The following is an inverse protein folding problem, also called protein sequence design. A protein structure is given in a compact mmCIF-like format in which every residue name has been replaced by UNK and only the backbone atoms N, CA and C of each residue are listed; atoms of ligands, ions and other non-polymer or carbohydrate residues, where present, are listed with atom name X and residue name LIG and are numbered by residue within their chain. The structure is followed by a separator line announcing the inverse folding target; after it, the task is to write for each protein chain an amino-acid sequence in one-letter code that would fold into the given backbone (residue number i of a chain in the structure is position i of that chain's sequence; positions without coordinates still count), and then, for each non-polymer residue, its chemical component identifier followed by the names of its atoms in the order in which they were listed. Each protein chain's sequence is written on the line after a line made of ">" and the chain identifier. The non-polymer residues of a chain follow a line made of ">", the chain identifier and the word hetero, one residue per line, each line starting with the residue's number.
data_IF_520402464552
#
_entry.id   IF_520402464552
#
_cell.length_a   1.000
_cell.length_b   1.000
_cell.length_c   1.000
_cell.angle_alpha   90.00
_cell.angle_beta   90.00
_cell.angle_gamma   90.00
#
_symmetry.space_group_name_H-M   'P 1'
#
loop_
_entity.id
_entity.type
_entity.pdbx_description
1 polymer ?
#
# COMPACT_ATOMS: atom_id res chain seq x y z
N UNK A 1 1.79 15.33 7.57
CA UNK A 1 2.62 16.14 7.70
C UNK A 1 4.27 16.23 7.02
N UNK A 2 4.95 15.61 6.57
CA UNK A 2 5.92 15.80 6.23
C UNK A 2 5.56 15.88 4.66
N UNK A 3 5.10 15.23 4.10
CA UNK A 3 4.48 15.23 2.39
C UNK A 3 4.20 16.77 2.76
N UNK A 4 3.47 17.46 3.10
CA UNK A 4 3.18 19.31 3.35
C UNK A 4 4.17 20.25 3.22
N UNK A 5 5.28 19.39 4.14
CA UNK A 5 6.23 20.17 4.62
C UNK A 5 7.40 19.89 3.23
N UNK A 6 7.48 18.88 2.95
CA UNK A 6 8.13 18.69 1.83
C UNK A 6 8.14 19.54 0.49
N UNK A 7 6.66 19.21 0.30
CA UNK A 7 6.22 20.19 -0.76
C UNK A 7 6.18 21.84 -0.80
N UNK A 8 6.18 22.31 0.35
CA UNK A 8 5.84 23.66 0.66
C UNK A 8 7.58 24.13 0.33
N UNK A 9 8.37 23.52 1.34
CA UNK A 9 10.12 23.46 1.22
C UNK A 9 10.32 23.46 0.12
N UNK A 10 10.14 23.10 -1.39
CA UNK A 10 10.64 23.06 -2.17
C UNK A 10 11.93 22.05 -2.52
N UNK A 11 12.06 22.03 -3.93
CA UNK A 11 12.83 21.26 -4.26
C UNK A 11 14.78 21.92 -3.99
N UNK A 12 15.88 21.07 -3.26
CA UNK A 12 16.61 21.43 -2.74
C UNK A 12 17.38 21.92 -3.82
N UNK A 13 17.19 21.05 -4.79
CA UNK A 13 18.66 20.92 -6.13
C UNK A 13 18.18 22.11 -6.71
N UNK A 14 17.28 22.55 -7.30
CA UNK A 14 16.73 24.01 -8.12
C UNK A 14 17.08 25.08 -6.81
N UNK A 15 16.93 24.82 -5.71
CA UNK A 15 17.34 26.00 -5.07
C UNK A 15 18.98 26.35 -5.17
N UNK A 16 19.83 24.98 -5.15
CA UNK A 16 21.57 25.39 -5.34
C UNK A 16 21.48 25.81 -6.46
N UNK A 17 20.91 25.92 -7.49
CA UNK A 17 21.18 26.63 -8.80
C UNK A 17 20.68 28.01 -9.10
N UNK A 18 19.94 28.40 -7.48
CA UNK A 18 19.93 30.11 -7.29
C UNK A 18 18.63 30.32 -7.89
N UNK A 19 17.75 29.46 -8.04
CA UNK A 19 16.36 29.51 -8.05
C UNK A 19 15.55 29.69 -7.13
N UNK A 20 14.48 30.74 -6.96
CA UNK A 20 14.04 31.33 -5.65
C UNK A 20 12.38 30.46 -5.67
N UNK A 21 12.22 29.41 -5.19
CA UNK A 21 10.71 28.57 -4.57
C UNK A 21 9.82 29.41 -3.98
N UNK A 22 9.42 30.79 -4.13
CA UNK A 22 8.85 31.79 -3.33
C UNK A 22 7.19 30.69 -2.54
N UNK A 23 6.79 30.04 -3.76
CA UNK A 23 5.41 28.88 -3.16
C UNK A 23 5.51 27.67 -3.16
N UNK A 24 7.02 27.21 -3.28
CA UNK A 24 7.22 25.60 -2.87
C UNK A 24 7.59 25.25 -4.35
N UNK A 25 7.19 23.57 -4.04
CA UNK A 25 7.34 22.64 -4.87
C UNK A 25 6.09 22.89 -6.09
N UNK A 26 5.88 23.64 -7.20
CA UNK A 26 5.23 23.49 -8.16
C UNK A 26 4.90 22.80 -9.17
N UNK A 27 6.10 22.72 -9.40
CA UNK A 27 5.91 21.22 -10.80
C UNK A 27 4.58 20.16 -10.81
N UNK A 28 4.16 19.43 -11.85
CA UNK A 28 3.09 18.98 -12.03
C UNK A 28 1.68 19.32 -10.90
N UNK A 29 1.74 20.47 -10.19
CA UNK A 29 0.36 21.26 -9.22
C UNK A 29 0.11 22.30 -10.09
N UNK A 30 -1.62 22.37 -9.55
CA UNK A 30 -2.13 23.54 -10.55
C UNK A 30 -1.72 25.00 -9.22
N UNK A 31 -1.63 25.90 -9.41
CA UNK A 31 -1.33 27.11 -9.03
C UNK A 31 -2.54 27.56 -7.68
N UNK A 32 -3.93 27.33 -8.27
CA UNK A 32 -4.75 27.34 -7.39
C UNK A 32 -4.58 26.70 -6.21
N UNK A 33 -4.67 25.33 -6.36
CA UNK A 33 -4.27 24.14 -4.95
C UNK A 33 -2.98 24.41 -4.20
N UNK A 34 -2.11 24.81 -5.02
CA UNK A 34 -0.93 24.59 -4.68
C UNK A 34 0.08 23.66 -4.17
N UNK A 35 1.06 23.97 -3.31
CA UNK A 35 2.02 22.52 -3.09
C UNK A 35 1.30 21.83 -1.71
N UNK A 36 0.74 22.49 -0.82
CA UNK A 36 0.32 22.43 0.41
C UNK A 36 -1.07 21.38 0.43
N UNK A 37 -2.01 21.94 -0.20
CA UNK A 37 -3.29 21.28 -0.68
C UNK A 37 -2.73 20.08 -1.53
N UNK A 38 -2.24 19.79 -2.59
CA UNK A 38 -1.97 19.04 -3.63
C UNK A 38 -0.94 18.30 -2.59
N UNK A 39 0.01 18.29 -1.68
CA UNK A 39 0.51 17.33 -0.78
C UNK A 39 -0.05 16.38 -0.01
N UNK A 40 -1.23 16.95 0.59
CA UNK A 40 -2.38 17.02 1.19
C UNK A 40 -2.86 15.75 0.52
N UNK A 41 -3.47 16.29 -0.50
CA UNK A 41 -4.46 15.11 -1.64
C UNK A 41 -3.71 14.40 -2.06
N UNK A 42 -2.75 14.55 -1.95
CA UNK A 42 -1.71 13.04 -2.65
C UNK A 42 -1.75 12.26 -1.84
N UNK A 43 -1.48 11.98 -0.78
CA UNK A 43 -1.71 11.34 0.60
C UNK A 43 -2.78 10.90 1.12
N UNK A 44 -3.55 11.82 1.03
CA UNK A 44 -4.79 11.54 1.86
C UNK A 44 -5.90 10.17 -0.30
N UNK A 45 -5.13 10.48 -0.80
CA UNK A 45 -6.44 9.44 -2.45
C UNK A 45 -5.28 8.30 -2.05
N UNK A 46 -4.22 8.16 -1.21
CA UNK A 46 -2.98 7.19 -1.75
C UNK A 46 -3.73 6.01 -0.45
N UNK A 47 -3.44 6.97 0.81
CA UNK A 47 -3.86 6.17 2.05
C UNK A 47 -5.26 5.31 2.36
N UNK A 48 -5.96 5.90 1.34
CA UNK A 48 -7.79 5.61 1.03
C UNK A 48 -8.05 4.50 0.06
N UNK A 49 -7.05 4.62 -1.09
CA UNK A 49 -7.34 3.81 -2.34
C UNK A 49 -8.46 4.24 -3.35
N UNK A 50 -8.29 5.77 -3.21
CA UNK A 50 -9.22 6.35 -4.26
C UNK A 50 -8.89 6.67 -5.20
N UNK A 51 -7.53 6.78 -5.49
CA UNK A 51 -7.05 7.14 -6.88
C UNK A 51 -7.25 8.48 -7.51
N UNK A 52 -8.04 9.49 -6.99
CA UNK A 52 -8.66 10.52 -7.34
C UNK A 52 -6.90 11.50 -7.51
N UNK A 53 -6.87 12.25 -8.12
CA UNK A 53 -5.48 13.06 -8.20
C UNK A 53 -5.74 14.24 -8.61
N UNK A 54 -5.31 15.51 -8.01
CA UNK A 54 -4.69 16.96 -8.25
C UNK A 54 -4.07 17.50 -8.64
N UNK A 55 -3.14 16.51 -8.60
CA UNK A 55 -1.51 16.96 -8.78
C UNK A 55 -1.10 16.07 -9.54
N UNK A 56 0.05 16.16 -10.12
CA UNK A 56 1.12 14.39 -10.83
C UNK A 56 1.89 14.19 -9.66
N UNK A 57 1.37 12.74 -9.21
CA UNK A 57 2.11 12.34 -8.16
C UNK A 57 3.92 12.02 -8.38
N UNK A 58 4.26 11.68 -10.33
CA UNK A 58 5.33 11.55 -10.48
C UNK A 58 6.22 12.61 -10.11
N UNK A 59 5.82 14.05 -10.24
CA UNK A 59 6.47 15.39 -10.31
C UNK A 59 6.47 15.51 -8.36
N UNK A 60 6.46 14.85 -7.79
CA UNK A 60 5.89 15.13 -6.26
C UNK A 60 7.51 14.67 -5.60
N UNK A 61 7.48 15.95 -4.52
CA UNK A 61 8.98 15.61 -3.78
C UNK A 61 9.23 14.03 -3.13
N UNK A 62 10.13 13.32 -3.69
CA UNK A 62 10.95 12.30 -3.30
C UNK A 62 10.43 11.88 -1.92
N UNK A 63 10.17 12.55 -1.13
CA UNK A 63 10.11 12.40 0.69
C UNK A 63 7.97 12.09 0.19
N UNK A 64 7.28 12.63 -0.12
CA UNK A 64 6.13 12.54 -0.65
C UNK A 64 5.84 11.41 -1.34
N UNK A 65 6.54 10.91 -2.35
CA UNK A 65 6.52 9.58 -2.97
C UNK A 65 6.39 8.12 -2.20
N UNK A 66 7.46 8.62 -1.33
CA UNK A 66 7.79 7.42 -0.41
C UNK A 66 6.49 7.63 0.54
N UNK A 67 6.25 8.31 1.00
CA UNK A 67 4.98 8.74 1.47
C UNK A 67 3.48 7.56 1.18
N UNK A 68 3.58 8.49 0.25
CA UNK A 68 2.39 7.63 -0.76
C UNK A 68 2.61 5.95 -1.09
N UNK A 69 3.74 5.68 -1.53
CA UNK A 69 4.13 4.19 -1.85
C UNK A 69 3.81 3.27 -0.23
N UNK A 70 4.26 3.97 0.63
CA UNK A 70 3.99 3.81 1.92
C UNK A 70 2.56 3.51 2.35
N UNK A 71 1.45 4.57 2.13
CA UNK A 71 0.48 4.45 2.70
C UNK A 71 -0.34 3.68 2.04
N UNK A 72 -0.37 2.93 0.67
CA UNK A 72 -0.35 1.99 -0.45
C UNK A 72 -0.20 0.77 0.09
N UNK A 73 1.73 0.42 0.35
CA UNK A 73 1.55 -0.50 1.21
C UNK A 73 0.75 -1.35 2.04
N UNK A 74 0.82 -0.35 3.23
CA UNK A 74 0.29 -0.96 4.48
C UNK A 74 -1.19 -1.31 4.42
N UNK A 75 -2.10 -0.48 3.77
CA UNK A 75 -3.35 -0.30 3.19
C UNK A 75 -4.64 -0.92 4.30
N UNK A 76 -4.62 -0.60 5.17
CA UNK A 76 -4.79 -0.77 6.60
C UNK A 76 -5.49 -0.04 7.05
N UNK A 77 -5.50 1.31 6.45
CA UNK A 77 -6.49 2.63 6.68
C UNK A 77 -8.18 2.51 6.12
N UNK A 78 -8.69 3.65 6.45
CA UNK A 78 -10.10 3.97 6.34
C UNK A 78 -10.56 3.79 4.98
N UNK A 79 -10.34 3.00 4.15
CA UNK A 79 -10.65 2.78 2.20
C UNK A 79 -10.92 2.02 1.87
N UNK A 80 -11.22 2.26 0.56
CA UNK A 80 -10.89 1.01 -0.32
C UNK A 80 -12.19 0.11 -0.44
N UNK A 81 -13.86 0.89 -0.13
CA UNK A 81 -14.92 0.72 -0.08
C UNK A 81 -15.07 -0.58 1.64
N UNK A 82 -13.84 -0.30 2.42
CA UNK A 82 -14.35 -1.16 3.56
C UNK A 82 -13.18 -1.96 3.49
N UNK A 83 -12.23 -2.37 2.53
CA UNK A 83 -10.98 -3.59 2.66
C UNK A 83 -9.85 -3.18 3.58
N UNK A 84 -9.63 -2.05 3.58
CA UNK A 84 -8.79 -1.18 4.95
C UNK A 84 -9.06 -1.65 6.12
N UNK A 85 -10.20 -1.72 6.80
CA UNK A 85 -10.65 -2.37 7.56
C UNK A 85 -10.52 -3.74 7.75
N UNK A 86 -11.25 -4.29 6.43
CA UNK A 86 -10.72 -5.81 6.59
C UNK A 86 -9.03 -6.31 6.42
N UNK A 87 -8.16 -5.32 6.01
CA UNK A 87 -7.00 -5.87 6.28
C UNK A 87 -6.49 -5.52 7.51
N UNK A 88 -6.90 -4.66 8.53
CA UNK A 88 -6.65 -4.06 9.54
C UNK A 88 -7.22 -5.49 10.58
N UNK A 89 -8.39 -5.92 10.24
CA UNK A 89 -9.00 -7.27 10.79
C UNK A 89 -7.77 -8.24 10.87
N UNK A 90 -7.02 -8.69 9.28
CA UNK A 90 -6.10 -9.39 9.61
C UNK A 90 -4.80 -9.53 10.07
N UNK A 91 -4.48 -8.02 10.41
CA UNK A 91 -3.43 -7.54 11.23
C UNK A 91 -3.55 -7.69 12.62
N UNK A 92 -5.48 -7.83 13.06
CA UNK A 92 -5.08 -8.01 14.53
C UNK A 92 -5.16 -9.53 14.60
N UNK A 93 -5.58 -10.55 13.84
CA UNK A 93 -5.64 -11.58 13.83
C UNK A 93 -4.42 -12.37 13.84
N UNK A 94 -3.18 -11.61 13.35
CA UNK A 94 -1.98 -12.31 13.47
C UNK A 94 -1.25 -11.16 14.90
N UNK A 95 -1.22 -10.10 15.33
CA UNK A 95 -0.80 -9.77 16.30
C UNK A 95 -1.66 -10.41 17.92
N UNK A 96 -2.65 -10.90 17.71
CA UNK A 96 -3.34 -11.70 18.49
C UNK A 96 -2.31 -12.90 18.80
N UNK A 97 -2.64 -13.97 17.77
CA UNK A 97 -1.41 -15.20 17.39
C UNK A 97 -0.44 -14.64 17.87
N UNK A 98 0.49 -13.36 17.67
CA UNK A 98 1.72 -13.71 18.13
C UNK A 98 2.17 -13.39 19.26
N UNK A 99 1.41 -12.40 20.04
CA UNK A 99 1.55 -12.18 21.32
C UNK A 99 0.89 -13.19 22.61
N UNK A 100 -0.29 -13.90 21.81
CA UNK A 100 -0.67 -15.01 22.91
C UNK A 100 0.71 -16.41 22.74
N UNK A 101 1.38 -16.25 21.85
CA UNK A 101 2.44 -17.14 21.59
C UNK A 101 3.79 -16.76 22.33
N UNK A 102 4.14 -15.11 22.39
CA UNK A 102 4.95 -14.68 22.81
C UNK A 102 4.91 -15.08 24.71
N UNK A 103 3.52 -14.80 25.41
CA UNK A 103 2.80 -14.94 26.70
C UNK A 103 2.83 -16.39 26.92
N UNK A 104 2.88 -17.36 25.87
CA UNK A 104 2.44 -18.76 26.21
C UNK A 104 1.00 -18.74 26.83
N UNK A 105 0.48 -18.09 25.97
CA UNK A 105 -0.80 -18.31 26.41
C UNK A 105 -2.00 -18.78 25.27
N UNK A 106 -3.00 -19.17 25.69
CA UNK A 106 -3.88 -19.62 24.53
C UNK A 106 -4.60 -18.09 23.51
N UNK A 107 -4.16 -17.97 22.11
CA UNK A 107 -4.95 -17.08 21.69
C UNK A 107 -5.97 -16.64 21.37
N UNK A 108 -6.99 -15.59 21.99
CA UNK A 108 -7.99 -15.51 22.22
C UNK A 108 -8.63 -14.23 21.15
N UNK A 109 -9.38 -14.18 20.49
CA UNK A 109 -10.35 -12.90 20.02
C UNK A 109 -11.68 -12.61 20.20
N UNK A 110 -12.13 -12.00 20.74
CA UNK A 110 -13.89 -11.57 20.92
C UNK A 110 -14.53 -12.97 22.01
N UNK A 111 -13.50 -13.60 22.59
CA UNK A 111 -14.28 -14.76 23.20
C UNK A 111 -14.10 -16.02 22.58
N UNK A 112 -13.33 -16.18 21.25
CA UNK A 112 -13.32 -17.29 20.72
C UNK A 112 -11.76 -17.66 19.76
N UNK A 113 -10.95 -18.84 20.16
CA UNK A 113 -9.65 -19.33 20.03
C UNK A 113 -9.36 -19.10 18.81
N UNK A 114 -8.10 -18.43 18.53
CA UNK A 114 -7.87 -18.31 17.68
C UNK A 114 -6.49 -19.38 17.37
N UNK A 115 -6.67 -20.22 15.95
CA UNK A 115 -5.91 -21.13 15.67
C UNK A 115 -5.49 -21.19 14.52
N UNK A 116 -4.30 -22.07 14.00
CA UNK A 116 -3.88 -22.31 13.09
C UNK A 116 -3.92 -21.99 11.84
N UNK A 117 -5.76 -22.48 11.48
CA UNK A 117 -6.56 -22.31 10.32
C UNK A 117 -6.75 -21.02 10.14
N UNK A 118 -7.41 -19.91 11.25
CA UNK A 118 -7.30 -18.43 10.58
C UNK A 118 -6.16 -17.99 10.56
N UNK A 119 -5.26 -18.05 11.24
CA UNK A 119 -3.36 -17.93 11.53
C UNK A 119 -3.31 -17.96 9.68
N UNK A 120 -3.29 -18.71 8.87
CA UNK A 120 -3.14 -19.31 7.84
C UNK A 120 -3.78 -18.72 6.98
N UNK A 121 -4.84 -18.26 7.05
CA UNK A 121 -5.37 -17.64 6.28
C UNK A 121 -5.06 -15.97 6.07
N UNK A 122 -5.12 -15.67 7.45
CA UNK A 122 -4.74 -14.23 7.57
C UNK A 122 -3.12 -14.13 6.71
N UNK A 123 -1.97 -15.51 7.28
CA UNK A 123 -0.63 -15.03 6.58
C UNK A 123 -0.27 -14.88 5.20
N UNK A 124 -1.46 -16.00 4.47
CA UNK A 124 -1.66 -15.87 2.93
C UNK A 124 -2.01 -14.94 2.44
N UNK A 125 -3.00 -14.00 3.03
CA UNK A 125 -3.71 -12.86 2.83
C UNK A 125 -2.48 -11.53 2.32
N UNK A 126 -1.50 -11.46 3.76
CA UNK A 126 -0.51 -10.84 3.86
C UNK A 126 0.12 -10.89 3.20
N UNK A 127 1.07 -12.20 2.99
CA UNK A 127 2.03 -12.54 2.19
C UNK A 127 1.69 -12.48 0.70
N UNK A 128 0.22 -12.53 0.22
CA UNK A 128 0.26 -12.67 -1.63
C UNK A 128 -0.20 -11.20 -1.90
N UNK A 129 -0.48 -10.39 -1.17
CA UNK A 129 -0.14 -8.30 -1.04
C UNK A 129 1.22 -8.21 -1.49
N UNK A 130 2.24 -8.83 -0.50
CA UNK A 130 3.35 -8.91 -0.72
C UNK A 130 4.08 -9.44 -2.05
N UNK A 131 3.63 -10.65 -2.12
CA UNK A 131 3.60 -10.97 -3.73
C UNK A 131 3.60 -10.48 -4.88
N UNK A 132 2.44 -9.80 -5.07
CA UNK A 132 2.38 -9.37 -6.01
C UNK A 132 2.87 -8.18 -6.23
N UNK A 133 2.65 -7.38 -5.38
CA UNK A 133 3.58 -5.82 -5.92
C UNK A 133 5.05 -6.06 -6.12
N UNK A 134 5.49 -6.85 -5.14
CA UNK A 134 6.87 -7.50 -5.62
C UNK A 134 7.31 -7.63 -6.61
N UNK A 135 6.77 -8.64 -7.04
CA UNK A 135 6.67 -10.12 -7.88
C UNK A 135 6.39 -9.15 -9.58
N UNK A 136 5.38 -8.39 -9.28
CA UNK A 136 4.88 -7.46 -10.50
C UNK A 136 6.03 -6.24 -11.21
N UNK A 137 6.58 -6.16 -10.02
CA UNK A 137 7.69 -4.74 -10.09
C UNK A 137 9.10 -5.39 -10.39
N UNK A 138 9.33 -6.71 -9.84
CA UNK A 138 10.46 -7.70 -10.31
C UNK A 138 10.70 -8.12 -11.85
N UNK A 139 9.52 -8.45 -12.35
CA UNK A 139 9.30 -8.60 -13.37
C UNK A 139 9.61 -7.91 -14.39
N UNK A 140 8.48 -6.48 -14.41
CA UNK A 140 9.10 -5.52 -14.89
C UNK A 140 10.64 -4.60 -15.34
N UNK A 141 11.23 -4.85 -13.57
CA UNK A 141 12.47 -4.30 -13.94
C UNK A 141 13.32 -5.59 -14.32
N UNK A 142 13.09 -6.42 -14.72
CA UNK A 142 13.99 -7.75 -15.32
C UNK A 142 14.04 -7.69 -16.54
N UNK A 143 12.36 -6.91 -17.50
CA UNK A 143 12.15 -6.70 -18.81
C UNK A 143 13.39 -5.35 -19.26
N UNK A 144 13.33 -4.55 -18.40
CA UNK A 144 13.98 -2.96 -18.14
C UNK A 144 15.17 -3.11 -18.32
N UNK A 145 15.56 -4.09 -17.22
CA UNK A 145 17.57 -4.41 -17.20
C UNK A 145 17.92 -5.38 -18.46
N UNK A 146 17.23 -5.69 -18.85
CA UNK A 146 17.93 -6.97 -20.17
C UNK A 146 17.34 -6.65 -21.16
N UNK A 147 16.49 -5.35 -21.49
CA UNK A 147 15.88 -5.16 -22.93
C UNK A 147 15.18 -6.08 -23.49
N UNK A 148 14.34 -6.49 -23.06
CA UNK A 148 13.55 -7.74 -23.40
C UNK A 148 12.35 -7.43 -24.51
N UNK A 149 12.36 -7.20 -25.66
CA UNK A 149 11.33 -7.06 -26.46
C UNK A 149 10.71 -7.96 -27.15
N UNK A 150 9.28 -7.56 -26.87
CA UNK A 150 8.73 -8.94 -27.30
C UNK A 150 7.27 -7.74 -28.54
N UNK A 151 7.70 -7.33 -29.30
CA UNK A 151 6.74 -6.68 -30.00
C UNK A 151 5.67 -5.88 -30.39
N UNK A 152 4.73 -7.22 -30.02
CA UNK A 152 3.12 -7.04 -29.83
C UNK A 152 2.89 -6.72 -28.28
N UNK A 153 4.20 -6.67 -27.01
CA UNK A 153 3.63 -7.15 -25.56
C UNK A 153 4.15 -6.73 -24.81
N UNK A 154 5.84 -6.33 -25.08
CA UNK A 154 6.94 -5.73 -24.22
C UNK A 154 7.95 -4.73 -24.73
N UNK A 155 7.46 -3.60 -24.59
CA UNK A 155 8.42 -2.85 -25.32
C UNK A 155 9.16 -1.96 -24.23
N UNK A 156 9.96 -2.50 -23.29
CA UNK A 156 10.52 -1.42 -22.33
C UNK A 156 11.04 -0.12 -22.33
N UNK A 157 11.59 -0.06 -23.59
CA UNK A 157 12.42 1.15 -24.01
C UNK A 157 11.78 2.39 -24.07
N UNK A 158 10.11 2.24 -24.25
CA UNK A 158 9.33 3.01 -23.52
C UNK A 158 8.26 3.42 -22.67
N UNK A 159 8.48 2.79 -21.57
CA UNK A 159 7.67 2.87 -20.44
C UNK A 159 8.41 3.62 -19.56
N UNK A 160 9.45 3.81 -19.49
CA UNK A 160 10.14 5.02 -18.55
C UNK A 160 10.15 6.96 -19.16
N UNK A 161 10.13 7.03 -18.55
CA UNK A 161 10.00 8.58 -18.58
C UNK A 161 11.14 9.50 -18.08
N UNK A 162 11.34 8.93 -16.76
CA UNK A 162 12.53 9.35 -15.60
C UNK A 162 13.27 7.70 -15.52
N UNK A 163 14.51 7.45 -16.06
CA UNK A 163 15.33 6.54 -16.37
C UNK A 163 16.22 6.28 -15.02
N UNK A 164 17.18 5.30 -14.56
CA UNK A 164 17.15 5.29 -13.24
C UNK A 164 16.39 4.74 -12.09
N UNK A 165 16.80 5.87 -10.77
CA UNK A 165 16.06 5.55 -9.73
C UNK A 165 14.12 5.95 -9.54
N UNK A 166 14.29 6.87 -10.33
CA UNK A 166 12.85 7.22 -10.28
C UNK A 166 12.26 6.58 -11.33
N UNK A 167 12.23 6.20 -12.16
CA UNK A 167 11.68 4.93 -13.38
C UNK A 167 11.69 3.79 -12.17
N UNK A 168 12.67 3.33 -11.81
CA UNK A 168 12.46 1.98 -10.83
C UNK A 168 10.86 2.75 -9.74
N UNK A 169 10.28 3.59 -9.09
CA UNK A 169 9.25 3.78 -8.17
C UNK A 169 8.13 4.35 -9.30
N UNK A 170 8.59 4.41 -10.79
CA UNK A 170 7.36 4.66 -11.25
C UNK A 170 6.83 3.17 -11.57
N UNK A 171 7.63 2.16 -11.94
CA UNK A 171 7.05 0.63 -12.01
C UNK A 171 6.69 0.04 -10.84
N UNK A 172 7.39 0.81 -9.25
CA UNK A 172 7.06 0.32 -8.32
C UNK A 172 5.35 0.44 -7.77
N UNK A 173 5.63 1.93 -8.19
CA UNK A 173 4.45 2.75 -7.51
C UNK A 173 2.89 2.25 -8.57
N UNK A 174 3.18 1.86 -9.96
CA UNK A 174 2.07 0.90 -10.51
C UNK A 174 1.37 0.11 -9.73
N UNK A 175 2.24 -1.10 -9.89
CA UNK A 175 2.02 -2.66 -9.01
C UNK A 175 1.56 -2.00 -7.48
N UNK A 176 2.10 -1.52 -6.75
CA UNK A 176 1.63 -1.02 -5.67
C UNK A 176 0.31 -0.74 -5.52
N UNK A 177 -0.16 0.41 -6.42
CA UNK A 177 -1.23 1.09 -6.41
C UNK A 177 -2.20 0.02 -7.49
N UNK A 178 -2.09 -0.90 -8.15
CA UNK A 178 -3.11 -1.87 -8.78
C UNK A 178 -3.04 -2.93 -7.76
N UNK A 179 -2.28 -3.28 -6.88
CA UNK A 179 -2.45 -4.20 -5.34
C UNK A 179 -3.15 -3.50 -4.42
N UNK A 180 -3.34 -2.34 -4.07
CA UNK A 180 -4.17 -1.33 -3.05
C UNK A 180 -5.58 -1.26 -3.63
N UNK A 181 -5.73 -1.56 -4.92
CA UNK A 181 -6.50 -0.88 -5.86
C UNK A 181 -7.00 0.38 -5.80
N UNK A 182 -6.07 1.03 -5.77
CA UNK A 182 -5.74 2.54 -5.71
C UNK A 182 -6.37 3.56 -7.11
N UNK A 183 -5.56 2.99 -7.98
CA UNK A 183 -5.62 3.32 -9.62
C UNK A 183 -4.92 4.76 -9.57
N UNK A 184 -4.42 5.58 -8.97
CA UNK A 184 -3.27 6.41 -9.22
C UNK A 184 -1.85 5.79 -9.46
N UNK A 185 -1.11 6.41 -10.17
CA UNK A 185 0.23 6.11 -11.28
C UNK A 185 1.04 6.94 -10.89
N UNK A 186 2.06 6.85 -11.20
CA UNK A 186 3.50 7.90 -11.71
C UNK A 186 3.36 8.15 -13.12
N UNK A 187 2.66 9.24 -13.94
CA UNK A 187 2.29 9.59 -14.80
C UNK A 187 3.63 9.56 -15.67
N UNK A 188 4.89 9.79 -15.42
CA UNK A 188 5.78 9.11 -16.08
C UNK A 188 6.00 7.85 -17.17
N UNK A 189 5.19 6.88 -16.14
CA UNK A 189 5.21 5.38 -16.59
C UNK A 189 4.07 5.49 -18.09
N UNK A 190 5.03 4.89 -19.23
CA UNK A 190 4.31 4.50 -20.55
C UNK A 190 3.65 3.05 -20.58
N UNK A 191 2.65 3.50 -19.47
CA UNK A 191 1.90 1.97 -19.17
C UNK A 191 0.39 1.44 -20.12
N UNK A 192 0.16 2.15 -21.55
CA UNK A 192 -0.63 2.22 -22.32
C UNK A 192 -0.10 0.95 -23.14
N UNK A 193 0.34 -0.15 -22.88
CA UNK A 193 0.84 -1.51 -23.66
C UNK A 193 -0.13 -2.89 -22.90
N UNK A 194 0.17 -4.10 -23.74
CA UNK A 194 -0.39 -5.45 -23.30
C UNK A 194 0.13 -5.74 -21.77
N UNK A 195 1.58 -5.53 -21.91
CA UNK A 195 2.18 -6.03 -20.62
C UNK A 195 1.59 -5.35 -19.10
N UNK A 196 1.70 -4.07 -19.36
CA UNK A 196 1.07 -3.29 -17.88
C UNK A 196 -0.40 -3.18 -18.21
N UNK A 197 -1.24 -3.74 -19.03
CA UNK A 197 -2.69 -3.82 -19.26
C UNK A 197 -3.21 -4.99 -18.15
N UNK A 198 -2.25 -6.15 -18.94
CA UNK A 198 -2.68 -7.59 -18.36
C UNK A 198 -2.19 -7.99 -17.23
N UNK A 199 -0.74 -7.56 -16.32
CA UNK A 199 -0.01 -7.69 -15.45
C UNK A 199 -1.03 -7.28 -14.13
N UNK A 200 -1.14 -5.81 -14.32
CA UNK A 200 -1.78 -4.74 -13.27
C UNK A 200 -3.52 -5.23 -13.15
N UNK A 201 -4.05 -5.53 -14.58
CA UNK A 201 -5.43 -6.38 -14.37
C UNK A 201 -5.33 -7.58 -13.43
N UNK A 202 -4.42 -8.42 -13.43
CA UNK A 202 -4.60 -9.77 -13.17
C UNK A 202 -4.21 -9.04 -11.53
N UNK A 203 -3.06 -8.48 -10.76
CA UNK A 203 -2.54 -7.81 -9.84
C UNK A 203 -3.75 -7.64 -9.46
N UNK A 204 -4.58 -6.64 -9.99
CA UNK A 204 -5.81 -5.94 -9.24
C UNK A 204 -6.75 -6.68 -8.93
N UNK A 205 -7.57 -8.00 -9.69
CA UNK A 205 -8.33 -8.37 -9.16
C UNK A 205 -7.87 -9.76 -8.03
N UNK A 206 -6.62 -10.11 -8.13
CA UNK A 206 -6.40 -11.04 -7.08
C UNK A 206 -6.45 -10.01 -5.58
N UNK A 207 -6.29 -8.77 -5.55
CA UNK A 207 -5.61 -7.78 -4.47
C UNK A 207 -7.05 -7.50 -4.44
N UNK A 208 -8.08 -7.65 -5.28
CA UNK A 208 -9.56 -6.92 -4.79
C UNK A 208 -9.98 -8.07 -3.83
N UNK A 209 -10.39 -9.78 -4.30
CA UNK A 209 -10.45 -10.40 -3.70
C UNK A 209 -10.69 -11.09 -2.84
N UNK A 210 -9.37 -11.94 -2.95
CA UNK A 210 -8.95 -12.23 -1.87
C UNK A 210 -9.32 -11.63 -0.71
N UNK A 211 -8.54 -10.17 -0.71
CA UNK A 211 -8.45 -9.81 1.09
C UNK A 211 -9.83 -9.54 1.58
N UNK A 212 -10.98 -9.51 0.56
CA UNK A 212 -11.98 -9.56 0.93
C UNK A 212 -12.90 -11.13 1.38
N UNK A 213 -12.38 -12.11 0.74
CA UNK A 213 -12.25 -13.55 0.84
C UNK A 213 -11.77 -13.98 2.36
N UNK A 214 -10.68 -13.83 2.37
CA UNK A 214 -10.22 -14.45 3.81
C UNK A 214 -10.26 -13.72 4.90
N UNK A 215 -10.47 -12.49 5.33
CA UNK A 215 -11.84 -12.13 6.36
C UNK A 215 -12.90 -12.85 6.60
N UNK A 216 -13.86 -12.70 5.61
CA UNK A 216 -14.79 -13.37 5.92
C UNK A 216 -14.61 -15.00 5.70
N UNK A 217 -13.76 -15.46 5.63
CA UNK A 217 -13.58 -17.19 5.98
C UNK A 217 -12.96 -17.21 7.67
N UNK A 218 -12.43 -16.19 7.91
CA UNK A 218 -11.75 -16.01 9.45
C UNK A 218 -13.13 -15.72 10.29
N UNK A 219 -13.56 -15.01 9.84
CA UNK A 219 -15.05 -14.80 10.65
C UNK A 219 -16.18 -16.32 11.16
N UNK A 220 -16.16 -16.73 9.91
CA UNK A 220 -16.91 -17.80 9.52
C UNK A 220 -16.40 -19.42 10.10
N UNK A 221 -15.20 -18.94 10.15
CA UNK A 221 -14.73 -20.19 11.41
C UNK A 221 -14.67 -20.15 12.68
N UNK A 222 -14.45 -18.43 13.14
CA UNK A 222 -14.29 -18.44 14.48
C UNK A 222 -16.20 -18.27 15.25
N UNK A 223 -17.17 -18.11 14.34
CA UNK A 223 -18.57 -17.65 13.95
C UNK A 223 -18.51 -19.48 14.81
N UNK A 224 -17.80 -20.54 14.02
CA UNK A 224 -18.43 -21.68 14.48
C UNK A 224 -17.77 -22.44 15.63
N UNK A 225 -17.25 -21.77 16.59
CA UNK A 225 -16.26 -21.82 17.53
C UNK A 225 -17.01 -21.82 18.55
N UNK A 226 -16.68 -22.51 20.16
CA UNK A 226 -17.31 -22.32 21.51
C UNK A 226 -16.77 -20.91 22.03
N UNK A 227 -17.79 -20.22 22.55
CA UNK A 227 -17.15 -18.95 23.34
C UNK A 227 -16.96 -19.58 24.37
N UNK A 228 -15.48 -18.62 25.21
CA UNK A 228 -14.98 -18.85 26.10
C UNK A 228 -14.75 -17.93 26.64
N UNK A 229 -15.07 -17.98 28.03
CA UNK A 229 -15.42 -16.66 28.59
C UNK A 229 -14.20 -16.30 29.41
N UNK A 230 -14.32 -14.50 29.62
CA UNK A 230 -12.89 -13.89 30.19
C UNK A 230 -12.36 -14.70 31.45
N UNK A 231 -11.27 -14.93 30.97
CA UNK A 231 -10.05 -15.46 32.43
C UNK A 231 -8.99 -14.57 32.53
N UNK A 232 -8.28 -14.76 33.72
CA UNK A 232 -7.46 -13.44 33.92
C UNK A 232 -6.10 -13.59 33.14
N UNK A 233 -6.19 -14.38 32.23
CA UNK A 233 -5.20 -15.08 31.10
C UNK A 233 -5.86 -14.12 29.68
N UNK A 234 -6.88 -13.95 29.73
CA UNK A 234 -7.10 -13.28 28.23
C UNK A 234 -6.93 -11.85 28.00
N UNK A 235 -6.22 -11.80 26.78
CA UNK A 235 -5.23 -10.42 26.39
C UNK A 235 -6.89 -9.27 25.82
N UNK A 236 -6.75 -8.26 26.58
CA UNK A 236 -7.85 -7.65 26.47
C UNK A 236 -7.56 -6.94 25.36
N UNK A 237 -8.27 -6.76 24.16
CA UNK A 237 -7.81 -6.07 22.93
C UNK A 237 -8.11 -4.37 23.36
N UNK A 238 -9.05 -3.90 24.39
CA UNK A 238 -9.24 -2.32 24.77
C UNK A 238 -7.99 -1.55 25.61
N UNK A 239 -6.60 -2.44 25.72
CA UNK A 239 -5.87 -2.35 26.17
C UNK A 239 -4.45 -0.99 25.40
N UNK A 240 -3.71 -0.58 25.95
CA UNK A 240 -2.78 -0.11 25.10
C UNK A 240 -2.02 -0.80 24.46
N UNK A 241 -1.15 -1.73 25.37
CA UNK A 241 -0.50 -2.77 25.29
C UNK A 241 -0.84 -3.47 23.97
N UNK A 242 -2.16 -4.02 23.55
CA UNK A 242 -2.52 -4.53 22.53
C UNK A 242 -2.71 -3.28 21.19
N UNK A 243 -3.46 -2.26 21.38
CA UNK A 243 -2.55 -1.06 20.62
C UNK A 243 -1.31 -1.22 19.62
N UNK A 244 -0.51 -0.98 20.68
CA UNK A 244 0.97 -0.84 20.60
C UNK A 244 1.51 -2.34 19.76
N UNK A 245 0.85 -3.57 20.18
CA UNK A 245 2.03 -4.66 20.07
C UNK A 245 0.54 -5.03 17.99
N UNK A 246 -0.51 -4.08 18.07
CA UNK A 246 -1.00 -4.46 16.70
C UNK A 246 -0.43 -2.90 15.75
N UNK A 247 0.39 -1.86 15.91
CA UNK A 247 0.99 -1.27 15.26
C UNK A 247 2.43 -2.19 15.11
N UNK A 248 2.68 -2.79 15.84
CA UNK A 248 4.37 -3.44 15.51
C UNK A 248 4.53 -4.15 14.63
N UNK A 249 2.95 -4.99 14.69
CA UNK A 249 3.19 -6.01 13.27
C UNK A 249 2.44 -5.38 12.36
#
# INVERSE_FOLDING_TARGET
>A
VPTIISEINGNPQIAKMGITQATGAMEGKEQRFGPAASGYWSIVTTIISTGSVNSMHDSSMPLSGMMQLLGMMINAFYGGCGVGILNYFIYIIIAVFISGLMVGRTPEFMGHKVEAREVKIAALVTLLSAFLLKGGTALAAYFVAHHANIEWAVQPANWLNNPAYHGFSEMLYEFTSANANNGSCFEGLGDNNIFWNLSTGIVLLLARFIPIIGPIAIVGLLANKKFIPESAGTLKTDSLTFGLMTFAV
#
